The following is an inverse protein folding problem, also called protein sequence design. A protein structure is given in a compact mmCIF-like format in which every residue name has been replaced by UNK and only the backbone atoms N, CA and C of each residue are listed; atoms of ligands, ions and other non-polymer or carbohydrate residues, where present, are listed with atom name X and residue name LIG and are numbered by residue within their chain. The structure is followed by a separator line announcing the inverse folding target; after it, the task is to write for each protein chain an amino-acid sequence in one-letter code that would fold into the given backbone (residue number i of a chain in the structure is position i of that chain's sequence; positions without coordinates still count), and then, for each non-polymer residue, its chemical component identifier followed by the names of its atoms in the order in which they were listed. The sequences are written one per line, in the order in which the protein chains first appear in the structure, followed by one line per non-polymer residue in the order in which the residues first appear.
data_IF_935494123882
#
_entry.id   IF_935494123882
#
_cell.length_a   1.000
_cell.length_b   1.000
_cell.length_c   1.000
_cell.angle_alpha   90.00
_cell.angle_beta   90.00
_cell.angle_gamma   90.00
#
_symmetry.space_group_name_H-M   'P 1'
#
loop_
_entity.id
_entity.type
_entity.pdbx_description
1 polymer ?
#
# COMPACT_ATOMS: atom_id res chain seq x y z
N UNK A 1 2.45 12.16 9.25
CA UNK A 1 3.37 12.92 8.64
C UNK A 1 4.54 13.48 9.48
N UNK A 2 4.58 13.81 11.24
CA UNK A 2 5.78 14.34 11.60
C UNK A 2 6.93 12.89 11.21
N UNK A 3 6.79 12.13 11.30
CA UNK A 3 7.35 10.37 11.43
C UNK A 3 8.06 10.30 9.81
N UNK A 4 7.16 11.06 8.54
CA UNK A 4 7.70 10.75 7.32
C UNK A 4 8.35 12.18 7.13
N UNK A 5 8.08 13.20 7.12
CA UNK A 5 9.17 14.62 7.81
C UNK A 5 10.56 14.01 8.33
N UNK A 6 10.44 13.31 9.30
CA UNK A 6 11.61 12.61 9.73
C UNK A 6 13.12 11.94 8.95
N UNK A 7 11.66 11.11 8.22
CA UNK A 7 12.36 9.88 7.57
C UNK A 7 13.05 10.53 6.55
N UNK A 8 12.45 11.72 6.21
CA UNK A 8 13.09 12.11 4.43
C UNK A 8 14.52 12.83 5.15
N UNK A 9 14.66 13.25 6.29
CA UNK A 9 16.04 13.51 6.48
C UNK A 9 17.02 12.50 7.17
N UNK A 10 16.31 11.23 7.43
CA UNK A 10 17.16 10.17 7.83
C UNK A 10 17.64 8.91 7.22
N UNK A 11 16.50 8.82 6.50
CA UNK A 11 16.85 8.02 5.35
C UNK A 11 16.09 6.77 5.77
N UNK A 12 15.29 6.55 7.28
CA UNK A 12 14.69 5.73 7.73
C UNK A 12 13.34 5.50 7.40
N UNK A 13 12.87 5.05 6.70
CA UNK A 13 11.49 5.15 6.25
C UNK A 13 10.19 4.12 6.99
N UNK A 14 10.84 2.85 7.87
CA UNK A 14 10.07 1.66 8.05
C UNK A 14 9.28 2.17 9.32
N UNK A 15 9.86 3.10 10.24
CA UNK A 15 9.08 3.57 10.86
C UNK A 15 8.05 4.71 11.34
N UNK A 16 7.79 4.99 9.90
CA UNK A 16 7.01 6.29 9.12
C UNK A 16 6.08 4.94 8.58
N UNK A 17 6.72 3.71 8.27
CA UNK A 17 5.19 2.38 6.96
C UNK A 17 4.08 2.39 8.01
N UNK A 18 5.42 1.34 9.19
CA UNK A 18 4.35 1.15 10.67
C UNK A 18 3.41 2.33 10.98
N UNK A 19 3.84 3.33 10.69
CA UNK A 19 2.82 4.80 11.58
C UNK A 19 1.55 5.07 9.95
N UNK A 20 2.07 4.62 9.26
CA UNK A 20 0.95 5.38 8.05
C UNK A 20 0.04 3.83 8.05
N UNK A 21 0.45 2.93 8.24
CA UNK A 21 -0.10 1.72 8.49
C UNK A 21 -1.14 1.50 9.19
N UNK A 22 -1.15 2.29 10.74
CA UNK A 22 -2.11 2.32 11.61
C UNK A 22 -3.11 3.48 11.35
N UNK A 23 -2.47 4.70 10.77
CA UNK A 23 -3.83 5.52 10.44
C UNK A 23 -5.08 4.98 9.73
N UNK A 24 -5.88 4.25 10.03
CA UNK A 24 -7.60 4.23 9.79
C UNK A 24 -8.25 5.08 10.13
N UNK A 25 -8.27 6.15 10.59
CA UNK A 25 -9.95 6.95 10.95
C UNK A 25 -9.56 8.79 10.29
N UNK A 26 -8.52 7.81 9.09
CA UNK A 26 -8.76 9.36 8.32
C UNK A 26 -9.03 9.33 7.02
N UNK A 27 -10.06 10.52 6.61
CA UNK A 27 -10.42 10.91 5.51
C UNK A 27 -9.62 10.94 4.50
N UNK A 28 -8.49 12.29 4.45
CA UNK A 28 -7.51 12.03 3.86
C UNK A 28 -6.07 11.08 3.91
N UNK A 29 -5.62 10.64 2.90
CA UNK A 29 -4.54 9.84 3.30
C UNK A 29 -3.49 10.51 1.88
N UNK A 30 -2.19 10.10 2.32
CA UNK A 30 -1.26 10.61 2.02
C UNK A 30 0.08 9.44 1.74
N UNK A 31 0.42 8.86 0.45
CA UNK A 31 1.11 8.34 0.22
C UNK A 31 2.16 9.10 -0.51
N UNK A 32 3.93 9.01 0.19
CA UNK A 32 4.86 10.21 -0.38
C UNK A 32 6.21 9.97 0.44
N UNK A 33 7.22 9.51 -0.95
CA UNK A 33 8.26 8.98 -0.50
C UNK A 33 9.36 8.55 -1.62
N UNK A 34 10.44 7.57 -1.35
CA UNK A 34 10.77 6.52 -2.02
C UNK A 34 9.67 5.14 -2.04
N UNK A 35 9.74 4.44 -3.25
CA UNK A 35 8.57 3.35 -3.13
C UNK A 35 8.95 2.74 -4.08
N UNK A 36 8.92 2.14 -5.34
CA UNK A 36 8.67 1.75 -6.41
C UNK A 36 10.27 1.51 -7.40
N UNK A 37 10.58 0.33 -7.53
CA UNK A 37 11.96 0.58 -8.28
C UNK A 37 11.88 0.49 -9.84
N UNK A 38 10.71 -0.10 -10.18
CA UNK A 38 11.05 -0.21 -11.46
C UNK A 38 11.61 0.90 -12.55
N UNK A 39 12.02 1.64 -12.11
CA UNK A 39 12.73 2.88 -12.81
C UNK A 39 14.56 2.72 -12.80
N UNK A 40 14.23 1.61 -12.25
CA UNK A 40 15.91 1.05 -12.16
C UNK A 40 16.07 -0.33 -12.94
N UNK A 41 16.04 0.12 -14.40
CA UNK A 41 16.05 -1.15 -15.13
C UNK A 41 17.06 -2.11 -15.28
N UNK A 42 18.16 -1.70 -14.54
CA UNK A 42 19.29 -2.62 -14.45
C UNK A 42 19.55 -3.39 -13.28
N UNK A 43 18.90 -3.01 -11.78
CA UNK A 43 19.06 -3.86 -10.97
C UNK A 43 17.71 -3.96 -10.28
N UNK A 44 16.87 -3.01 -10.23
CA UNK A 44 15.65 -3.02 -9.55
C UNK A 44 15.84 -2.86 -7.74
N UNK A 45 16.84 -1.80 -7.62
CA UNK A 45 17.07 -1.92 -5.95
C UNK A 45 17.18 -0.18 -5.76
N UNK A 46 16.84 0.85 -6.23
CA UNK A 46 16.68 2.44 -6.29
C UNK A 46 15.22 2.61 -6.81
N UNK A 47 14.65 2.94 -5.50
CA UNK A 47 13.39 3.36 -5.41
C UNK A 47 12.95 4.69 -6.36
N UNK A 48 12.16 5.02 -6.68
CA UNK A 48 11.50 6.59 -7.25
C UNK A 48 10.45 7.28 -6.22
N UNK A 49 11.19 8.10 -6.30
CA UNK A 49 10.13 9.23 -5.68
C UNK A 49 9.10 9.54 -6.13
N UNK A 50 7.58 8.82 -5.16
CA UNK A 50 6.46 9.34 -5.57
C UNK A 50 5.35 9.98 -5.09
N UNK A 51 4.45 10.70 -4.94
CA UNK A 51 3.32 10.67 -4.09
C UNK A 51 1.99 10.98 -4.65
N UNK A 52 0.96 10.46 -4.19
CA UNK A 52 -0.41 10.30 -3.69
C UNK A 52 -1.18 11.66 -2.76
N UNK A 53 -1.82 12.26 -3.69
CA UNK A 53 -2.88 13.06 -2.53
C UNK A 53 -4.18 12.67 -2.73
N UNK A 54 -5.16 11.75 -1.87
CA UNK A 54 -6.17 11.09 -1.81
C UNK A 54 -7.15 11.68 -0.77
N UNK A 55 -8.34 11.17 -0.91
CA UNK A 55 -9.76 11.52 -0.33
C UNK A 55 -10.60 10.39 -0.24
N UNK A 56 -10.71 9.42 0.99
CA UNK A 56 -11.33 8.43 1.49
C UNK A 56 -12.89 8.02 0.82
N UNK A 57 -13.03 7.10 -0.08
CA UNK A 57 -14.74 7.32 -0.49
C UNK A 57 -14.77 5.97 0.74
N UNK A 58 -16.08 6.64 1.35
CA UNK A 58 -16.54 6.02 2.76
C UNK A 58 -17.24 4.89 1.88
N UNK A 59 -18.11 5.12 1.16
CA UNK A 59 -19.21 4.44 0.97
C UNK A 59 -18.99 3.37 -0.74
N UNK A 60 -17.73 3.67 -1.05
CA UNK A 60 -17.30 2.72 -1.90
C UNK A 60 -16.59 1.50 -1.08
N UNK A 61 -15.28 1.94 -0.06
CA UNK A 61 -14.95 1.46 1.31
C UNK A 61 -15.31 0.57 1.46
N UNK A 62 -16.97 1.14 1.86
CA UNK A 62 -17.28 -0.26 2.28
C UNK A 62 -17.87 -1.14 1.84
N UNK A 63 -18.42 -0.77 0.57
CA UNK A 63 -18.72 -2.22 -0.72
C UNK A 63 -17.85 -2.85 -1.12
N UNK A 64 -16.32 -2.80 -0.51
CA UNK A 64 -15.22 -3.84 -0.93
C UNK A 64 -15.29 -4.43 0.54
N UNK A 65 -15.22 -4.05 1.71
CA UNK A 65 -15.10 -4.88 2.97
C UNK A 65 -15.65 -6.40 2.66
N UNK A 66 -16.75 -6.39 1.85
CA UNK A 66 -16.88 -7.95 1.72
C UNK A 66 -15.79 -8.92 1.13
N UNK A 67 -14.92 -8.30 0.40
CA UNK A 67 -13.64 -8.96 -0.36
C UNK A 67 -13.10 -9.28 0.37
N UNK A 68 -12.71 -8.44 1.98
CA UNK A 68 -11.75 -8.95 2.22
C UNK A 68 -11.95 -10.40 3.46
N UNK A 69 -13.19 -10.84 3.36
CA UNK A 69 -13.72 -11.75 4.01
C UNK A 69 -13.61 -13.17 3.03
N UNK A 70 -13.10 -12.91 2.16
CA UNK A 70 -13.18 -13.94 0.78
C UNK A 70 -11.64 -14.15 0.73
N UNK A 71 -10.56 -13.61 1.51
CA UNK A 71 -9.20 -13.77 1.55
C UNK A 71 -9.06 -14.91 1.78
N UNK A 72 -9.22 -15.43 2.94
CA UNK A 72 -8.60 -16.80 3.93
C UNK A 72 -9.16 -18.25 2.54
N UNK A 73 -10.62 -17.97 2.26
CA UNK A 73 -10.71 -19.02 1.03
C UNK A 73 -10.28 -18.89 0.02
N UNK A 74 -9.63 -17.71 -0.49
CA UNK A 74 -8.77 -17.70 -2.39
C UNK A 74 -7.48 -18.34 -1.43
N UNK A 75 -6.80 -18.60 -0.40
CA UNK A 75 -5.67 -18.89 0.19
C UNK A 75 -6.08 -20.07 0.02
N UNK A 76 -6.56 -20.68 0.72
CA UNK A 76 -6.69 -22.05 1.28
C UNK A 76 -6.75 -22.39 -0.63
N UNK A 77 -7.62 -21.85 -1.27
CA UNK A 77 -7.75 -22.15 -2.49
C UNK A 77 -7.12 -22.61 -3.85
N UNK A 78 -5.90 -21.57 -3.27
CA UNK A 78 -4.33 -21.61 -4.50
C UNK A 78 -4.27 -22.89 -5.15
N UNK A 79 -4.29 -22.97 -6.62
CA UNK A 79 -3.38 -24.58 -6.96
C UNK A 79 -2.64 -24.98 -7.04
N UNK A 80 -1.33 -24.80 -5.73
CA UNK A 80 -0.12 -24.83 -5.24
C UNK A 80 -0.75 -25.88 -4.54
N UNK A 81 0.79 -26.85 -4.25
CA UNK A 81 1.00 -27.66 -3.23
C UNK A 81 0.86 -26.82 -1.45
N UNK A 82 0.38 -27.80 -1.12
CA UNK A 82 0.01 -27.24 0.59
C UNK A 82 1.01 -26.66 1.22
N UNK A 83 2.26 -26.89 0.85
CA UNK A 83 3.51 -26.17 1.73
C UNK A 83 3.49 -24.54 1.50
N UNK A 84 2.85 -24.48 0.25
CA UNK A 84 2.68 -23.20 -0.21
C UNK A 84 1.69 -22.12 0.46
N UNK A 85 0.63 -22.73 0.69
CA UNK A 85 -0.61 -22.16 1.90
C UNK A 85 -0.83 -22.18 3.01
N UNK A 86 0.53 -22.12 3.52
CA UNK A 86 0.98 -22.06 5.13
C UNK A 86 0.42 -20.78 5.44
N UNK A 87 0.43 -19.71 4.84
CA UNK A 87 -0.15 -18.15 5.57
C UNK A 87 -1.05 -18.26 5.51
N UNK A 88 -1.85 -17.12 6.42
CA UNK A 88 -2.69 -16.94 7.02
C UNK A 88 -2.54 -15.00 5.90
N UNK A 89 -3.67 -14.76 5.23
CA UNK A 89 -3.94 -13.32 5.14
C UNK A 89 -3.79 -12.23 6.27
N UNK A 90 -3.22 -11.69 6.63
CA UNK A 90 -3.19 -10.72 8.09
C UNK A 90 -4.87 -10.01 8.07
N UNK A 91 -5.64 -10.05 9.56
CA UNK A 91 -6.54 -9.81 9.60
C UNK A 91 -6.68 -8.11 9.51
N UNK A 92 -5.73 -7.41 9.41
CA UNK A 92 -5.35 -5.98 9.02
C UNK A 92 -5.40 -5.33 7.64
N UNK A 93 -5.79 -6.30 7.08
CA UNK A 93 -5.54 -6.06 5.64
C UNK A 93 -6.55 -4.70 4.76
N UNK A 94 -6.05 -4.13 4.54
CA UNK A 94 -6.97 -2.70 4.22
C UNK A 94 -7.01 -2.77 3.00
N UNK A 95 -8.55 -2.55 2.35
CA UNK A 95 -9.04 -2.65 0.73
C UNK A 95 -9.90 -1.23 1.04
N UNK A 96 -9.45 0.09 0.09
CA UNK A 96 -10.43 1.49 0.18
C UNK A 96 -10.24 1.82 -0.67
N UNK A 97 -10.89 2.29 -1.17
CA UNK A 97 -11.21 3.54 -2.92
C UNK A 97 -10.78 4.67 -1.89
N UNK A 98 -10.25 5.63 -3.16
CA UNK A 98 -10.18 7.04 -2.94
C UNK A 98 -10.28 7.89 -4.37
N UNK A 99 -10.81 9.23 -4.46
CA UNK A 99 -10.66 9.77 -5.45
C UNK A 99 -9.30 10.71 -5.29
N UNK A 100 -8.73 10.69 -6.12
CA UNK A 100 -6.81 10.71 -6.72
C UNK A 100 -7.48 12.55 -6.44
N UNK A 101 -6.43 13.44 -5.76
CA UNK A 101 -6.52 15.10 -5.65
C UNK A 101 -5.21 15.28 -6.52
N UNK A 102 -4.08 15.04 -6.01
CA UNK A 102 -2.79 14.97 -7.10
C UNK A 102 -1.91 13.69 -6.78
N UNK A 103 -0.93 14.15 -8.14
CA UNK A 103 -0.06 12.87 -8.62
C UNK A 103 1.69 13.64 -8.65
N UNK A 104 2.47 13.06 -7.75
CA UNK A 104 3.68 13.43 -8.38
C UNK A 104 4.73 12.13 -8.17
N UNK A 105 6.04 13.27 -8.88
CA UNK A 105 6.81 12.26 -9.06
C UNK A 105 6.76 10.97 -10.21
N UNK A 106 7.62 9.30 -9.50
CA UNK A 106 7.14 8.04 -10.62
C UNK A 106 5.56 7.92 -11.44
N UNK A 107 4.78 8.10 -9.79
CA UNK A 107 3.19 7.81 -10.03
C UNK A 107 2.69 8.73 -11.42
N UNK A 108 3.52 9.78 -12.01
CA UNK A 108 3.06 10.99 -12.44
C UNK A 108 3.54 10.73 -14.03
N UNK A 109 4.42 10.06 -14.24
CA UNK A 109 5.33 9.81 -15.08
C UNK A 109 4.72 8.59 -16.34
N UNK A 110 4.28 9.19 -17.28
CA UNK A 110 3.32 8.38 -18.22
C UNK A 110 1.90 8.08 -17.78
N UNK A 111 1.97 6.30 -17.67
CA UNK A 111 0.49 5.85 -17.60
C UNK A 111 -0.20 6.56 -15.75
N UNK A 112 -1.60 6.48 -15.41
CA UNK A 112 -1.22 7.18 -14.28
C UNK A 112 -2.04 5.51 -13.39
N UNK A 113 -0.97 5.66 -12.11
CA UNK A 113 -1.42 4.19 -11.11
C UNK A 113 -3.05 3.91 -10.98
N UNK A 114 -3.69 3.42 -10.74
CA UNK A 114 -5.16 3.15 -10.74
C UNK A 114 -5.42 2.12 -9.13
N UNK A 115 -4.19 1.82 -9.13
CA UNK A 115 -4.22 1.18 -7.67
C UNK A 115 -3.05 1.34 -7.58
N UNK A 116 -2.86 0.75 -6.15
CA UNK A 116 -1.20 0.52 -4.92
C UNK A 116 -1.97 -0.68 -4.03
N UNK A 117 -0.60 -1.23 -3.63
CA UNK A 117 -0.31 -2.02 -2.94
C UNK A 117 0.85 -2.22 -2.22
N UNK A 118 0.54 -1.56 -0.61
CA UNK A 118 1.69 -0.69 -0.34
C UNK A 118 1.78 -1.37 1.59
N UNK A 119 3.08 -0.80 2.02
CA UNK A 119 4.33 -0.78 1.70
C UNK A 119 4.78 -2.05 1.08
N UNK A 120 6.17 -1.75 0.17
CA UNK A 120 6.86 -2.69 -0.16
C UNK A 120 7.72 -3.45 0.92
N UNK A 121 7.81 -2.98 1.84
CA UNK A 121 8.95 -3.73 2.75
C UNK A 121 8.01 -4.83 3.40
N UNK A 122 8.70 -6.05 3.63
CA UNK A 122 8.36 -6.85 3.84
C UNK A 122 8.28 -7.40 4.93
N UNK A 123 9.27 -7.31 6.17
CA UNK A 123 9.11 -6.88 7.47
C UNK A 123 7.62 -5.84 7.78
N UNK A 124 7.38 -4.99 7.58
CA UNK A 124 6.14 -4.58 7.55
C UNK A 124 4.84 -5.20 7.22
N UNK A 125 4.85 -5.66 6.06
CA UNK A 125 3.78 -6.16 5.54
C UNK A 125 3.60 -7.91 6.23
N UNK A 126 4.80 -8.03 7.09
CA UNK A 126 4.35 -9.46 7.59
C UNK A 126 3.55 -9.37 9.36
N UNK A 127 4.30 -7.89 9.42
CA UNK A 127 3.33 -7.51 11.08
C UNK A 127 2.65 -6.67 11.19
N UNK A 128 2.04 -6.05 10.14
CA UNK A 128 0.97 -4.75 9.65
C UNK A 128 -0.20 -5.25 8.45
N UNK A 129 0.45 -6.08 7.59
CA UNK A 129 -0.34 -6.00 6.48
C UNK A 129 0.16 -5.49 5.57
N UNK A 130 -0.74 -4.89 4.35
CA UNK A 130 -0.66 -4.18 3.09
C UNK A 130 -1.74 -3.04 3.11
N UNK A 131 -1.66 -2.00 2.91
CA UNK A 131 -2.85 -1.30 2.64
C UNK A 131 -3.38 -1.26 0.75
N UNK A 132 -4.34 -2.06 0.34
CA UNK A 132 -5.03 -2.13 -1.07
C UNK A 132 -5.43 -0.88 -1.42
N UNK A 133 -5.16 0.50 -1.98
CA UNK A 133 -6.01 1.34 -2.57
C UNK A 133 -6.58 1.35 -3.41
N UNK A 134 -7.71 1.53 -4.25
CA UNK A 134 -7.96 1.23 -5.65
C UNK A 134 -7.95 3.16 -5.95
N UNK A 135 -7.59 3.90 -7.48
CA UNK A 135 -7.31 5.16 -7.08
C UNK A 135 -8.53 5.77 -8.22
N UNK A 136 -9.35 6.30 -8.04
CA UNK A 136 -10.93 6.61 -9.21
C UNK A 136 -10.62 8.03 -9.30
#
# INVERSE_FOLDING_TARGET
LTMRADAFLTDDYQPSDYAWMDVTDSVVDVIIGPIETYEDRLFGYKAGFEAYVLVKDLEWSERLAIYAETLPALQRGLPVADEYKAEEPGAEAQLNAYDIVYYAGHSNAGSKTIAVNLPNDEEVQLEKGTRRSQLK
#
